data_IF_700707552155
#
_entry.id   IF_700707552155
#
_cell.length_a   1.000
_cell.length_b   1.000
_cell.length_c   1.000
_cell.angle_alpha   90.00
_cell.angle_beta   90.00
_cell.angle_gamma   90.00
#
_symmetry.space_group_name_H-M   'P 1'
#
loop_
_entity.id
_entity.type
_entity.pdbx_description
1 polymer ?
#
# COMPACT_ATOMS: atom_id res chain seq x y z
N UNK A 1 -18.53 -16.75 -2.67
CA UNK A 1 -19.33 -15.84 -1.72
C UNK A 1 -18.69 -15.79 0.18
N UNK A 2 -18.31 -16.57 0.62
CA UNK A 2 -17.46 -16.28 1.35
C UNK A 2 -16.43 -15.13 1.29
N UNK A 3 -15.41 -14.46 1.00
CA UNK A 3 -14.62 -13.16 0.70
C UNK A 3 -15.66 -11.80 0.44
N UNK A 4 -16.95 -11.71 -0.09
CA UNK A 4 -17.99 -10.18 0.22
C UNK A 4 -18.24 -10.61 1.45
N UNK A 5 -18.61 -11.75 2.13
CA UNK A 5 -18.70 -11.04 3.78
C UNK A 5 -17.90 -10.63 4.33
N UNK A 6 -16.50 -10.87 4.01
CA UNK A 6 -15.33 -10.59 4.50
C UNK A 6 -15.62 -8.66 4.00
N UNK A 7 -15.81 -8.29 3.67
CA UNK A 7 -16.00 -6.97 2.99
C UNK A 7 -17.25 -6.21 4.44
N UNK A 8 -18.05 -6.91 4.25
CA UNK A 8 -19.43 -6.72 5.01
C UNK A 8 -19.42 -6.34 6.40
N UNK A 9 -18.15 -8.08 6.61
CA UNK A 9 -17.22 -7.59 8.59
C UNK A 9 -16.55 -6.88 8.53
N UNK A 10 -15.28 -6.57 7.48
CA UNK A 10 -14.82 -5.44 7.77
C UNK A 10 -15.09 -4.01 8.14
N UNK A 11 -16.11 -3.68 6.89
CA UNK A 11 -17.17 -2.71 6.75
C UNK A 11 -17.77 -2.19 8.57
N UNK A 12 -18.19 -3.32 8.88
CA UNK A 12 -19.46 -3.43 10.27
C UNK A 12 -18.11 -3.03 11.20
N UNK A 13 -17.31 -4.06 11.33
CA UNK A 13 -15.85 -3.75 12.45
C UNK A 13 -15.37 -2.63 12.60
N UNK A 14 -15.06 -1.91 11.38
CA UNK A 14 -14.06 -0.44 11.36
C UNK A 14 -15.43 0.64 11.78
N UNK A 15 -16.66 0.75 11.00
CA UNK A 15 -17.51 1.44 11.49
C UNK A 15 -18.26 1.51 13.51
N UNK A 16 -18.16 -0.10 13.85
CA UNK A 16 -18.56 0.10 15.25
C UNK A 16 -17.38 0.32 16.15
N UNK A 17 -16.17 -0.14 15.47
CA UNK A 17 -14.43 0.11 16.46
C UNK A 17 -13.99 1.90 15.75
N UNK A 18 -15.04 2.55 15.14
CA UNK A 18 -14.01 3.62 14.58
C UNK A 18 -13.56 3.95 15.61
N UNK A 19 -14.04 4.77 17.11
CA UNK A 19 -13.33 5.23 18.30
C UNK A 19 -12.27 4.66 19.12
N UNK A 20 -11.90 3.18 18.76
CA UNK A 20 -11.41 2.79 19.33
C UNK A 20 -9.99 2.85 18.83
N UNK A 21 -8.92 2.69 20.41
CA UNK A 21 -7.61 2.12 19.55
C UNK A 21 -6.75 0.94 19.28
N UNK A 22 -7.98 0.12 18.92
CA UNK A 22 -7.74 -1.17 18.29
C UNK A 22 -7.33 -0.97 17.07
N UNK A 23 -8.53 0.19 16.32
CA UNK A 23 -8.36 0.74 14.89
C UNK A 23 -7.09 1.68 14.81
N UNK A 24 -6.87 2.45 15.63
CA UNK A 24 -5.96 3.29 15.34
C UNK A 24 -4.76 2.98 14.48
N UNK A 25 -3.79 1.78 14.88
CA UNK A 25 -2.80 1.01 13.72
C UNK A 25 -3.66 1.20 12.05
N UNK A 26 -4.26 1.37 11.66
CA UNK A 26 -5.15 0.71 10.53
C UNK A 26 -5.49 2.16 10.27
N UNK A 27 -6.01 3.15 10.97
CA UNK A 27 -6.00 4.67 10.55
C UNK A 27 -5.25 5.49 10.00
N UNK A 28 -3.85 5.10 11.19
CA UNK A 28 -2.46 5.27 10.40
C UNK A 28 -1.85 5.13 9.36
N UNK A 29 -2.10 3.71 9.09
CA UNK A 29 -1.77 2.97 7.69
C UNK A 29 -2.39 3.68 6.39
N UNK A 30 -3.72 3.94 6.73
CA UNK A 30 -4.59 4.59 5.60
C UNK A 30 -3.40 5.63 5.42
N UNK A 31 -3.17 6.84 6.17
CA UNK A 31 -2.77 8.50 6.15
C UNK A 31 -1.23 8.06 5.95
N UNK A 32 -0.78 6.92 5.70
CA UNK A 32 0.46 7.02 5.57
C UNK A 32 0.34 6.52 4.39
N UNK A 33 -0.36 5.59 3.79
CA UNK A 33 -0.60 5.52 2.32
C UNK A 33 -1.42 6.84 1.43
N UNK A 34 -2.17 7.41 1.69
CA UNK A 34 -2.32 8.75 1.31
C UNK A 34 -1.59 9.76 1.11
N UNK A 35 -0.42 9.65 2.33
CA UNK A 35 0.96 10.93 1.98
C UNK A 35 1.71 10.00 1.13
N UNK A 36 1.84 8.76 0.64
CA UNK A 36 2.69 8.16 -0.25
C UNK A 36 2.40 8.89 -1.37
N UNK A 37 0.89 8.59 -1.85
CA UNK A 37 0.81 9.17 -3.16
C UNK A 37 0.64 10.93 -3.29
N UNK A 38 0.73 11.09 -2.31
CA UNK A 38 1.03 12.79 -2.90
C UNK A 38 2.97 12.60 -3.03
N UNK A 39 3.73 11.83 -2.21
CA UNK A 39 4.89 12.13 -2.48
C UNK A 39 5.32 11.72 -4.09
N UNK A 40 4.63 10.07 -4.39
CA UNK A 40 4.70 9.53 -5.56
C UNK A 40 4.39 10.18 -7.17
N UNK A 41 3.26 11.38 -6.76
CA UNK A 41 2.87 12.02 -7.65
C UNK A 41 3.52 12.75 -7.57
N UNK A 42 3.87 13.62 -6.56
CA UNK A 42 4.70 14.95 -6.63
C UNK A 42 6.52 14.52 -7.41
N UNK A 43 6.67 13.33 -6.82
CA UNK A 43 8.05 12.66 -7.58
C UNK A 43 7.37 12.58 -9.16
N UNK A 44 6.80 11.94 -10.12
CA UNK A 44 6.08 11.79 -11.05
C UNK A 44 5.87 13.45 -11.27
N UNK A 45 6.11 14.35 -10.61
CA UNK A 45 5.80 16.01 -11.20
C UNK A 45 7.25 16.56 -11.51
N UNK A 46 8.33 15.73 -11.01
CA UNK A 46 9.62 15.90 -11.86
C UNK A 46 9.90 17.03 -10.04
N UNK A 47 9.45 16.44 -8.76
CA UNK A 47 10.06 17.05 -8.16
C UNK A 47 10.66 16.32 -6.58
N UNK A 48 11.22 16.70 -5.49
CA UNK A 48 12.18 15.42 -4.57
C UNK A 48 10.85 15.89 -3.72
N UNK A 49 10.82 14.61 -3.40
CA UNK A 49 10.23 13.93 -2.00
C UNK A 49 11.27 13.60 -1.18
N UNK A 50 11.31 14.34 0.28
CA UNK A 50 12.27 14.92 1.15
C UNK A 50 11.46 13.78 2.25
N UNK A 51 10.67 14.04 2.65
CA UNK A 51 10.34 13.03 4.11
C UNK A 51 8.58 13.36 4.09
N UNK A 52 8.00 12.06 4.42
CA UNK A 52 6.70 12.00 5.20
C UNK A 52 6.67 12.00 6.91
N UNK A 53 5.52 12.60 7.17
CA UNK A 53 5.17 12.26 8.77
C UNK A 53 4.08 11.99 9.06
N UNK A 54 3.50 11.54 9.96
CA UNK A 54 2.04 11.07 10.87
C UNK A 54 1.94 11.48 11.73
N UNK A 55 1.17 11.98 12.06
CA UNK A 55 1.45 12.24 13.59
C UNK A 55 0.11 11.35 14.32
N UNK A 56 -0.18 11.34 15.72
CA UNK A 56 -0.51 10.41 16.41
C UNK A 56 -2.17 10.89 16.35
N UNK A 57 -2.46 12.15 16.00
CA UNK A 57 -3.93 12.60 15.61
C UNK A 57 -4.19 12.15 14.27
N UNK A 58 -4.11 11.44 13.69
CA UNK A 58 -4.34 10.99 12.10
C UNK A 58 -3.43 12.26 11.00
N UNK A 59 -3.25 13.24 11.57
CA UNK A 59 -2.56 14.37 10.25
C UNK A 59 -1.39 13.66 10.06
N UNK A 60 -0.94 13.87 8.64
CA UNK A 60 -0.15 13.30 7.70
C UNK A 60 0.44 15.31 7.05
N UNK A 61 2.05 14.88 6.53
CA UNK A 61 2.59 16.01 5.70
C UNK A 61 3.20 15.66 5.18
N UNK A 62 3.16 15.96 3.83
CA UNK A 62 4.14 15.39 2.50
C UNK A 62 5.11 16.28 2.22
N UNK A 63 6.77 16.43 2.54
CA UNK A 63 7.45 17.67 2.55
C UNK A 63 8.12 17.06 0.90
N UNK A 64 8.09 18.02 0.15
CA UNK A 64 8.44 18.31 -1.04
C UNK A 64 9.78 19.40 -1.53
N UNK A 65 10.63 18.99 -2.13
CA UNK A 65 11.42 20.18 -2.48
C UNK A 65 11.53 20.53 -4.32
N UNK A 66 10.96 21.64 -4.76
CA UNK A 66 11.06 21.64 -5.97
C UNK A 66 9.64 22.72 -6.49
N UNK A 67 9.63 22.84 -7.66
CA UNK A 67 8.75 23.81 -7.99
C UNK A 67 7.63 22.44 -8.94
N UNK A 68 6.26 22.41 -8.69
CA UNK A 68 5.41 22.02 -9.24
C UNK A 68 4.44 22.75 -10.63
N UNK A 69 4.50 22.23 -11.45
CA UNK A 69 3.96 22.97 -12.39
C UNK A 69 2.24 22.51 -12.20
N UNK A 70 1.28 23.72 -12.46
CA UNK A 70 -0.22 23.68 -12.55
C UNK A 70 -0.68 22.04 -12.38
N UNK A 71 -0.27 21.52 -13.62
CA UNK A 71 -1.01 20.12 -13.57
C UNK A 71 -0.17 19.03 -12.76
N UNK A 72 0.55 19.05 -12.58
CA UNK A 72 1.51 18.14 -11.37
C UNK A 72 1.21 18.07 -10.11
N UNK A 73 0.98 19.74 -9.61
CA UNK A 73 0.77 20.17 -8.55
C UNK A 73 -1.38 19.69 -7.89
N UNK A 74 -2.14 20.08 -9.59
CA UNK A 74 -3.29 19.48 -9.28
C UNK A 74 -3.46 18.04 -8.84
N UNK A 75 -2.66 17.19 -9.65
CA UNK A 75 -2.82 15.58 -9.59
C UNK A 75 -2.11 14.94 -7.95
N UNK A 76 -1.05 15.85 -8.18
CA UNK A 76 -0.16 15.65 -6.38
C UNK A 76 -1.21 16.05 -5.38
N UNK A 77 -2.24 16.75 -5.49
CA UNK A 77 -2.58 17.38 -4.17
C UNK A 77 -4.04 16.41 -4.30
N UNK A 78 -4.86 15.60 -5.77
CA UNK A 78 -5.51 14.78 -5.84
C UNK A 78 -5.05 13.35 -5.08
N UNK A 79 -4.13 12.74 -5.49
CA UNK A 79 -3.47 11.79 -5.00
C UNK A 79 -3.45 11.29 -4.02
N UNK A 80 -3.31 11.83 -3.06
CA UNK A 80 -4.14 11.19 -1.41
C UNK A 80 -5.34 10.57 -1.57
N UNK A 81 -6.30 10.94 -1.92
CA UNK A 81 -7.73 10.64 -1.68
C UNK A 81 -8.01 9.49 -2.62
N UNK A 82 -7.48 10.18 -4.04
CA UNK A 82 -8.04 9.12 -5.23
C UNK A 82 -7.00 7.94 -5.12
N UNK A 83 -5.87 8.25 -4.62
CA UNK A 83 -4.87 7.01 -5.17
C UNK A 83 -5.19 5.76 -3.82
N UNK A 84 -5.11 6.52 -2.38
CA UNK A 84 -5.64 5.49 -1.46
C UNK A 84 -6.94 4.47 -1.73
N UNK A 85 -7.87 5.29 -2.20
CA UNK A 85 -8.87 4.48 -3.04
C UNK A 85 -8.30 3.16 -3.88
N UNK A 86 -7.91 3.77 -5.05
CA UNK A 86 -6.86 3.36 -5.80
C UNK A 86 -6.22 1.91 -5.37
N UNK A 87 -5.70 2.25 -4.43
CA UNK A 87 -4.87 1.20 -3.69
C UNK A 87 -6.03 0.07 -3.18
N UNK A 88 -6.70 0.76 -2.60
CA UNK A 88 -7.92 -0.41 -1.71
C UNK A 88 -8.56 -1.19 -3.55
N UNK A 89 -9.73 -0.64 -4.03
CA UNK A 89 -9.46 -1.43 -5.00
C UNK A 89 -9.00 -2.27 -5.82
N UNK A 90 -7.53 -2.17 -6.14
CA UNK A 90 -6.97 -2.66 -6.61
C UNK A 90 -6.90 -4.15 -5.43
N UNK A 91 -6.58 -4.20 -4.66
CA UNK A 91 -6.37 -5.15 -3.21
C UNK A 91 -7.36 -5.63 -3.08
N UNK A 92 -8.36 -5.01 -3.50
CA UNK A 92 -10.26 -5.86 -3.29
C UNK A 92 -10.53 -6.59 -4.47
N UNK A 93 -9.99 -6.00 -5.23
CA UNK A 93 -9.91 -6.81 -7.03
C UNK A 93 -9.26 -8.37 -7.35
N UNK A 94 -8.17 -7.82 -6.20
CA UNK A 94 -7.00 -9.30 -6.82
C UNK A 94 -7.71 -9.91 -5.43
N UNK A 95 -7.94 -9.70 -4.59
CA UNK A 95 -8.57 -10.71 -2.81
C UNK A 95 -9.90 -11.10 -3.50
N UNK A 96 -10.62 -10.61 -4.26
CA UNK A 96 -12.24 -11.14 -4.31
C UNK A 96 -12.13 -12.03 -5.79
N UNK A 97 -11.05 -11.37 -6.76
CA UNK A 97 -10.92 -12.23 -8.24
C UNK A 97 -10.38 -13.69 -7.75
N UNK A 98 -9.68 -13.74 -6.97
CA UNK A 98 -8.28 -15.14 -6.00
C UNK A 98 -7.52 -15.14 -7.49
N UNK A 99 -7.16 -13.88 -7.97
CA UNK A 99 -6.03 -13.91 -8.67
C UNK A 99 -4.71 -12.84 -8.32
N UNK A 100 -3.91 -13.19 -8.35
CA UNK A 100 -2.28 -12.47 -8.56
C UNK A 100 -2.24 -12.09 -6.90
N UNK A 101 -2.96 -12.77 -6.09
CA UNK A 101 -3.01 -12.76 -4.18
C UNK A 101 -1.77 -12.39 -4.36
N UNK A 102 -0.96 -13.32 -3.56
CA UNK A 102 0.63 -13.15 -3.33
C UNK A 102 1.60 -12.12 -4.35
N UNK A 103 1.72 -11.94 -5.61
CA UNK A 103 2.04 -11.27 -6.06
C UNK A 103 1.45 -9.75 -5.81
N UNK A 104 0.25 -9.34 -5.66
CA UNK A 104 -0.50 -8.06 -5.39
C UNK A 104 0.14 -7.64 -4.05
N UNK A 105 -0.20 -8.84 -3.01
CA UNK A 105 0.25 -8.40 -1.63
C UNK A 105 1.66 -8.41 -1.62
N UNK A 106 2.30 -8.94 -2.23
CA UNK A 106 4.20 -9.11 -2.49
C UNK A 106 4.62 -7.34 -2.74
N UNK A 107 3.75 -6.90 -3.91
CA UNK A 107 4.15 -5.64 -4.54
C UNK A 107 3.79 -4.32 -3.68
N UNK A 108 2.39 -4.77 -2.94
CA UNK A 108 2.11 -3.73 -1.89
C UNK A 108 2.79 -3.61 -0.75
N UNK A 109 3.21 -4.57 -0.20
CA UNK A 109 4.55 -4.87 0.85
C UNK A 109 5.72 -4.73 0.89
N UNK A 110 6.08 -4.56 -0.38
CA UNK A 110 7.42 -3.82 -0.80
C UNK A 110 7.63 -2.61 -0.98
N UNK A 111 6.44 -2.00 -1.63
CA UNK A 111 6.39 -0.33 -1.67
C UNK A 111 6.14 -0.04 -0.55
N UNK A 112 5.58 -0.51 -0.01
CA UNK A 112 4.68 0.03 1.84
C UNK A 112 6.19 0.21 2.54
N UNK A 113 6.93 -0.91 2.59
CA UNK A 113 8.36 -1.05 2.91
C UNK A 113 9.31 0.19 2.42
N UNK A 114 9.73 0.13 1.28
CA UNK A 114 10.71 0.84 0.54
C UNK A 114 10.40 2.33 0.79
N UNK A 115 8.70 2.84 0.48
CA UNK A 115 8.34 4.33 1.19
C UNK A 115 9.01 4.50 2.39
N UNK A 116 8.47 3.73 3.40
CA UNK A 116 8.23 3.91 4.74
C UNK A 116 9.86 4.18 5.01
N UNK A 117 10.53 2.75 4.80
CA UNK A 117 12.00 3.13 5.10
C UNK A 117 13.00 4.14 4.86
N UNK A 118 12.83 4.64 3.40
CA UNK A 118 13.42 5.84 2.70
C UNK A 118 12.79 7.32 3.38
N UNK A 119 12.03 7.47 2.86
CA UNK A 119 11.17 8.72 3.58
C UNK A 119 9.98 9.17 4.07
N UNK A 120 10.59 8.04 5.51
CA UNK A 120 10.18 8.46 7.18
C UNK A 120 11.30 8.72 7.74
N UNK A 121 11.26 9.31 8.72
CA UNK A 121 11.82 9.68 10.22
C UNK A 121 12.37 8.41 10.93
N UNK A 122 13.61 7.66 11.11
CA UNK A 122 13.85 6.33 11.67
C UNK A 122 12.96 6.76 13.30
N UNK A 123 11.74 5.42 13.80
CA UNK A 123 11.10 5.31 14.90
C UNK A 123 10.13 6.35 14.86
N UNK A 124 9.71 7.13 13.98
CA UNK A 124 8.67 7.87 14.12
C UNK A 124 7.46 6.92 13.72
N UNK A 125 6.65 7.28 13.58
CA UNK A 125 4.85 6.94 13.75
C UNK A 125 5.05 5.98 12.30
N UNK A 126 5.20 7.20 11.55
CA UNK A 126 4.68 6.72 10.33
C UNK A 126 5.81 5.23 9.27
N UNK A 127 7.51 5.35 9.80
CA UNK A 127 8.09 4.26 9.92
C UNK A 127 7.66 3.62 10.76
N UNK A 128 7.08 2.81 11.98
CA UNK A 128 6.61 2.08 12.63
C UNK A 128 5.21 1.61 11.86
N UNK A 129 4.37 2.39 11.34
CA UNK A 129 3.21 1.57 11.08
C UNK A 129 3.54 1.40 9.90
N UNK A 130 4.33 1.72 8.84
CA UNK A 130 4.97 0.97 7.56
C UNK A 130 5.66 -0.11 7.58
N UNK A 131 6.06 -0.26 8.27
CA UNK A 131 7.44 -1.59 8.94
C UNK A 131 6.35 -2.40 9.61
N UNK A 132 5.41 -2.41 10.58
CA UNK A 132 4.91 -3.33 11.38
C UNK A 132 3.54 -4.04 10.19
N UNK A 133 2.96 -3.10 9.15
CA UNK A 133 1.85 -3.36 8.31
C UNK A 133 3.43 -4.50 7.11
N UNK A 134 4.06 -3.67 6.63
CA UNK A 134 5.16 -4.56 5.90
C UNK A 134 5.11 -5.86 6.27
N UNK A 135 5.63 -6.26 7.64
CA UNK A 135 6.04 -7.53 8.40
C UNK A 135 4.39 -8.28 8.61
N UNK A 136 3.21 -7.77 9.05
CA UNK A 136 2.30 -8.49 9.04
C UNK A 136 2.07 -8.83 7.51
N UNK A 137 1.97 -8.03 6.59
CA UNK A 137 1.54 -8.74 5.50
C UNK A 137 2.55 -9.79 4.82
N UNK A 138 4.37 -9.36 4.99
CA UNK A 138 4.56 -10.39 4.49
C UNK A 138 4.69 -11.99 5.36
N UNK A 139 4.19 -11.51 6.90
CA UNK A 139 3.68 -13.43 7.74
C UNK A 139 2.61 -13.80 6.78
N UNK A 140 1.37 -12.52 6.43
CA UNK A 140 0.68 -13.48 5.52
C UNK A 140 0.98 -13.85 4.23
N UNK A 141 2.17 -13.31 3.22
CA UNK A 141 2.46 -14.18 1.99
C UNK A 141 3.23 -15.20 2.54
N UNK A 142 3.98 -15.95 3.21
CA UNK A 142 4.06 -16.95 3.87
C UNK A 142 3.32 -18.08 4.50
N UNK A 143 2.31 -17.38 4.77
CA UNK A 143 0.92 -18.41 5.53
C UNK A 143 0.43 -18.93 4.17
N UNK A 144 0.53 -18.42 3.13
CA UNK A 144 -0.17 -18.86 1.86
C UNK A 144 -1.29 -18.29 1.21
N UNK A 145 -1.30 -18.52 -0.12
CA UNK A 145 -2.45 -17.70 -1.06
C UNK A 145 -4.02 -17.16 -0.33
N UNK A 146 -4.46 -18.29 0.39
CA UNK A 146 -5.58 -17.83 0.77
C UNK A 146 -5.67 -17.07 2.07
N UNK A 147 -4.64 -17.16 2.86
CA UNK A 147 -3.98 -15.38 4.16
C UNK A 147 -3.99 -14.62 3.80
N UNK A 148 -3.31 -14.87 2.10
CA UNK A 148 -2.93 -13.17 1.19
C UNK A 148 -4.10 -12.35 0.64
N UNK A 149 -5.10 -13.87 0.24
CA UNK A 149 -6.11 -13.32 -0.50
C UNK A 149 -7.43 -12.27 0.72
N UNK A 150 -7.38 -13.07 1.80
CA UNK A 150 -8.28 -12.38 2.57
C UNK A 150 -7.71 -11.07 3.64
N UNK A 151 -6.04 -10.76 3.82
CA UNK A 151 -5.16 -9.92 3.92
C UNK A 151 -5.55 -8.90 2.85
N UNK A 152 -5.63 -9.11 1.71
CA UNK A 152 -5.72 -8.43 0.73
C UNK A 152 -7.11 -7.57 0.67
N UNK A 153 -7.99 -8.40 0.87
CA UNK A 153 -9.48 -7.91 0.80
C UNK A 153 -10.20 -7.30 1.95
N UNK A 154 -9.45 -7.61 3.72
CA UNK A 154 -9.38 -6.66 4.81
C UNK A 154 -9.09 -5.36 4.48
N UNK A 155 -7.36 -5.27 3.95
CA UNK A 155 -6.83 -4.21 3.80
C UNK A 155 -7.64 -3.21 2.43
N UNK A 156 -7.75 -3.33 1.34
CA UNK A 156 -9.03 -3.16 0.48
C UNK A 156 -9.83 -2.36 0.85
N UNK A 157 -10.85 -3.17 1.64
CA UNK A 157 -11.82 -2.71 2.38
C UNK A 157 -11.44 -1.37 3.33
N UNK A 158 -10.83 -1.42 3.92
CA UNK A 158 -10.11 -0.52 4.86
C UNK A 158 -9.95 0.98 4.23
N UNK A 159 -8.88 0.81 3.24
CA UNK A 159 -8.37 1.72 2.38
C UNK A 159 -10.08 2.76 1.66
N UNK A 160 -10.86 1.70 0.96
CA UNK A 160 -12.23 2.29 0.54
C UNK A 160 -12.94 2.54 1.78
N UNK A 161 -12.97 1.56 2.71
CA UNK A 161 -14.16 2.90 3.25
C UNK A 161 -13.39 4.04 4.32
N UNK A 162 -12.29 4.45 3.98
CA UNK A 162 -11.62 4.99 5.18
C UNK A 162 -11.59 6.50 3.63
N UNK A 163 -10.96 6.57 3.31
CA UNK A 163 -11.15 7.47 1.37
C UNK A 163 -12.55 8.07 1.45
N UNK A 164 -13.81 7.12 1.26
CA UNK A 164 -15.01 7.25 1.98
C UNK A 164 -15.20 8.41 2.94
N UNK A 165 -15.23 7.82 3.61
CA UNK A 165 -15.52 8.57 5.34
C UNK A 165 -14.73 9.77 5.79
N UNK A 166 -13.39 9.70 5.55
CA UNK A 166 -12.47 11.22 5.67
C UNK A 166 -13.01 12.49 4.51
N UNK A 167 -13.24 11.89 3.41
CA UNK A 167 -13.63 13.05 2.52
C UNK A 167 -15.20 13.58 3.26
N UNK A 168 -16.13 13.48 4.42
CA UNK A 168 -17.22 13.49 4.63
C UNK A 168 -17.16 14.21 6.32
N UNK A 169 -15.77 13.89 6.66
CA UNK A 169 -15.33 14.76 8.02
C UNK A 169 -15.20 15.93 7.21
N UNK A 170 -16.62 16.64 7.38
CA UNK A 170 -16.70 18.05 7.25
C UNK A 170 -16.51 18.95 8.57
N UNK A 171 -15.76 18.39 9.74
CA UNK A 171 -15.71 19.16 10.69
C UNK A 171 -14.24 19.64 10.74
N UNK A 172 -13.44 19.48 9.48
CA UNK A 172 -12.32 20.46 9.74
C UNK A 172 -11.67 20.80 8.19
N UNK A 173 -13.05 21.02 7.38
CA UNK A 173 -12.85 21.44 5.94
C UNK A 173 -11.29 22.47 5.35
N UNK A 174 -11.14 23.23 6.08
CA UNK A 174 -9.79 24.26 6.33
C UNK A 174 -8.89 23.65 6.16
N UNK A 175 -8.66 22.34 6.88
CA UNK A 175 -7.30 21.26 6.81
C UNK A 175 -7.18 20.00 5.81
N UNK A 176 -7.90 20.30 4.74
CA UNK A 176 -8.05 19.04 3.94
C UNK A 176 -7.32 19.40 2.53
N UNK A 177 -6.86 18.37 1.60
CA UNK A 177 -6.36 18.75 0.17
C UNK A 177 -7.72 19.30 -0.75
N UNK A 178 -8.30 19.00 -0.82
CA UNK A 178 -9.41 19.64 -1.15
C UNK A 178 -8.97 21.29 -0.86
N UNK A 179 -9.38 21.77 0.50
CA UNK A 179 -8.60 23.56 0.67
C UNK A 179 -7.29 23.51 -0.05
N UNK A 180 -6.29 22.68 0.25
CA UNK A 180 -5.20 23.32 -0.20
C UNK A 180 -5.56 23.34 -1.62
N UNK A 181 -6.06 22.86 -2.40
CA UNK A 181 -6.16 22.92 -3.85
C UNK A 181 -6.83 24.17 -3.88
N UNK A 182 -8.35 24.34 -3.13
CA UNK A 182 -8.81 25.55 -3.28
C UNK A 182 -8.22 26.75 -3.07
N UNK A 183 -7.33 27.13 -2.18
CA UNK A 183 -6.31 28.11 -2.00
C UNK A 183 -5.40 28.49 -3.12
N UNK A 184 -4.63 27.26 -3.35
CA UNK A 184 -3.63 27.73 -4.58
C UNK A 184 -4.65 28.15 -5.89
N UNK A 185 -6.04 27.87 -6.06
CA UNK A 185 -6.66 28.57 -7.31
C UNK A 185 -7.12 29.55 -7.19
N UNK A 186 -7.52 29.84 -5.60
CA UNK A 186 -7.90 31.32 -5.32
C UNK A 186 -6.47 32.13 -5.27
N UNK A 187 -4.91 31.50 -5.19
CA UNK A 187 -4.20 32.30 -5.61
C UNK A 187 -3.76 32.84 -7.37
N UNK A 188 -4.32 32.00 -7.70
CA UNK A 188 -4.21 31.90 -9.70
C UNK A 188 -5.61 32.75 -9.52
N UNK A 189 -6.28 33.72 -9.09
CA UNK A 189 -7.33 34.66 -9.41
C UNK A 189 -8.77 34.04 -9.61
N UNK A 190 -9.00 32.40 -9.09
CA UNK A 190 -10.43 32.25 -9.23
C UNK A 190 -11.44 32.33 -7.93
N UNK A 191 -12.36 31.84 -7.85
CA UNK A 191 -12.88 32.33 -6.83
C UNK A 191 -12.62 31.95 -5.71
N UNK A 192 -13.25 32.00 -4.35
CA UNK A 192 -12.97 32.38 -2.53
C UNK A 192 -12.46 30.98 -2.59
N UNK A 193 -11.77 30.41 -2.00
CA UNK A 193 -11.33 29.14 -1.54
C UNK A 193 -12.27 28.09 -0.96
N UNK A 194 -13.41 29.08 -0.16
CA UNK A 194 -14.66 28.17 -0.29
C UNK A 194 -15.48 27.89 -1.00
N UNK A 195 -15.77 28.26 -1.99
CA UNK A 195 -16.18 28.08 -2.89
C UNK A 195 -16.13 27.03 -3.89
N UNK A 196 -14.38 26.21 -4.15
CA UNK A 196 -14.18 25.50 -4.65
C UNK A 196 -14.21 23.99 -3.56
N UNK A 197 -13.87 24.23 -2.12
CA UNK A 197 -13.65 22.77 -1.24
C UNK A 197 -14.93 21.82 -1.70
N UNK A 198 -15.71 22.52 -2.01
CA UNK A 198 -16.94 21.38 -1.79
C UNK A 198 -16.87 20.96 -2.93
N UNK A 199 -17.40 21.76 -4.12
CA UNK A 199 -17.21 20.76 -5.43
C UNK A 199 -15.64 19.73 -5.61
N UNK A 200 -14.59 20.41 -5.25
CA UNK A 200 -13.66 19.46 -5.19
C UNK A 200 -13.75 18.42 -4.67
N UNK A 201 -13.83 18.05 -3.52
CA UNK A 201 -14.47 16.91 -2.53
C UNK A 201 -16.04 16.57 -3.29
N UNK A 202 -16.81 17.00 -3.39
CA UNK A 202 -17.92 16.06 -4.37
C UNK A 202 -16.95 15.25 -5.75
N UNK A 203 -16.12 16.03 -6.52
CA UNK A 203 -15.68 15.71 -7.32
C UNK A 203 -14.60 14.13 -7.50
N UNK A 204 -14.01 14.59 -6.23
CA UNK A 204 -13.43 13.16 -5.83
C UNK A 204 -13.95 11.87 -4.92
N UNK A 205 -15.33 12.57 -4.26
CA UNK A 205 -16.34 11.04 -3.82
C UNK A 205 -16.26 10.42 -5.52
N UNK A 206 -17.02 11.25 -6.44
CA UNK A 206 -17.62 10.47 -7.09
C UNK A 206 -16.83 9.25 -8.09
N UNK A 207 -15.25 10.22 -8.07
CA UNK A 207 -13.91 9.46 -8.78
C UNK A 207 -14.16 8.24 -8.06
N UNK A 208 -13.74 8.28 -6.05
CA UNK A 208 -13.42 6.72 -5.48
C UNK A 208 -15.13 6.11 -5.81
N UNK A 209 -15.91 6.48 -5.31
CA UNK A 209 -17.35 5.24 -5.94
C UNK A 209 -16.99 4.86 -7.07
N UNK A 210 -17.09 5.41 -8.29
CA UNK A 210 -16.68 4.61 -9.35
C UNK A 210 -15.75 3.38 -9.42
N UNK A 211 -14.29 4.07 -9.25
CA UNK A 211 -13.35 3.25 -9.21
C UNK A 211 -13.72 2.05 -8.31
N UNK A 212 -14.38 1.88 -6.94
CA UNK A 212 -15.01 0.94 -6.27
C UNK A 212 -16.25 0.27 -6.87
N UNK A 213 -17.14 0.61 -7.24
CA UNK A 213 -18.07 0.10 -8.13
C UNK A 213 -17.96 -0.56 -9.50
N UNK A 214 -16.86 0.09 -10.57
CA UNK A 214 -16.41 -0.40 -11.49
C UNK A 214 -15.59 -2.05 -10.92
N UNK A 215 -14.69 -1.72 -9.45
CA UNK A 215 -13.81 -3.13 -8.86
C UNK A 215 -14.99 -4.28 -8.77
N UNK A 216 -16.00 -3.82 -7.69
CA UNK A 216 -17.00 -4.53 -7.53
C UNK A 216 -17.78 -5.31 -8.61
N UNK A 217 -17.92 -4.36 -9.65
CA UNK A 217 -18.44 -5.18 -11.02
C UNK A 217 -17.81 -5.99 -11.71
N UNK A 218 -16.54 -5.90 -11.83
CA UNK A 218 -15.68 -6.71 -12.37
C UNK A 218 -15.08 -7.97 -11.82
N UNK A 219 -15.35 -7.71 -10.02
CA UNK A 219 -15.47 -9.18 -9.31
C UNK A 219 -16.69 -9.80 -9.67
N UNK A 220 -17.73 -9.61 -9.21
CA UNK A 220 -19.09 -10.21 -9.69
C UNK A 220 -19.20 -10.81 -11.29
N UNK A 221 -18.59 -10.34 -12.04
CA UNK A 221 -19.01 -10.59 -13.33
C UNK A 221 -17.68 -12.22 -13.36
N UNK A 222 -16.80 -11.73 -13.03
CA UNK A 222 -15.70 -12.79 -12.74
C UNK A 222 -16.13 -14.06 -12.13
N UNK A 223 -16.45 -14.05 -11.10
CA UNK A 223 -17.22 -15.11 -10.43
C UNK A 223 -18.78 -15.56 -10.72
N UNK A 224 -19.44 -14.78 -11.95
CA UNK A 224 -20.59 -15.54 -12.88
C UNK A 224 -20.12 -16.23 -13.80
N UNK A 225 -18.82 -15.45 -14.81
CA UNK A 225 -17.71 -16.51 -15.50
C UNK A 225 -17.12 -17.92 -14.88
N UNK A 226 -17.14 -18.34 -13.59
CA UNK A 226 -16.24 -19.34 -12.82
C UNK A 226 -17.85 -20.26 -12.68
N UNK A 227 -18.79 -19.80 -12.31
CA UNK A 227 -19.77 -20.60 -12.56
C UNK A 227 -20.33 -20.93 -13.32
N UNK A 228 -20.39 -20.26 -14.27
CA UNK A 228 -20.75 -21.15 -15.72
C UNK A 228 -20.05 -22.21 -16.32
N UNK A 229 -18.37 -22.15 -16.06
CA UNK A 229 -17.45 -23.07 -16.81
C UNK A 229 -17.19 -24.35 -15.54
N UNK A 230 -17.48 -24.22 -14.81
CA UNK A 230 -17.76 -25.44 -14.17
C UNK A 230 -18.28 -26.93 -14.43
N UNK A 231 -17.86 -27.43 -14.86
CA UNK A 231 -18.19 -28.84 -15.54
C UNK A 231 -19.54 -29.55 -15.10
N UNK A 232 -20.71 -29.63 -15.83
CA UNK A 232 -21.71 -30.54 -15.11
C UNK A 232 -21.31 -31.99 -14.93
N UNK A 233 -21.88 -32.00 -13.89
CA UNK A 233 -21.14 -33.82 -13.72
C UNK A 233 -22.18 -34.40 -14.02
N UNK A 234 -21.65 -35.32 -14.78
CA UNK A 234 -22.80 -36.25 -15.92
C UNK A 234 -23.80 -36.95 -15.54
N UNK A 235 -25.17 -36.07 -15.41
CA UNK A 235 -26.09 -36.53 -14.80
C UNK A 235 -26.17 -38.08 -14.49
N UNK A 236 -26.07 -38.89 -13.56
CA UNK A 236 -26.46 -40.00 -13.55
C UNK A 236 -27.55 -40.91 -14.01
N UNK A 237 -27.81 -41.14 -15.15
CA UNK A 237 -28.67 -41.72 -15.92
C UNK A 237 -29.21 -42.89 -15.14
N UNK A 238 -30.34 -42.95 -14.55
CA UNK A 238 -30.96 -43.65 -14.11
C UNK A 238 -31.13 -44.49 -14.39
N UNK A 239 -30.34 -45.78 -15.53
CA UNK A 239 -31.03 -47.24 -15.87
C UNK A 239 -29.47 -47.24 -16.38
N UNK A 240 -29.51 -48.66 -15.13
CA UNK A 240 -28.51 -49.97 -15.73
C UNK A 240 -28.48 -50.89 -14.42
N UNK A 241 -29.33 -51.09 -14.00
CA UNK A 241 -29.37 -52.45 -13.24
C UNK A 241 -29.30 -53.55 -14.34
N UNK A 242 -28.55 -54.38 -13.90
CA UNK A 242 -28.51 -55.54 -14.52
C UNK A 242 -26.92 -56.23 -14.59
N UNK A 243 -26.39 -57.05 -13.31
CA UNK A 243 -26.02 -58.19 -13.51
C UNK A 243 -24.33 -58.32 -14.44
N UNK A 244 -23.23 -58.71 -13.85
CA UNK A 244 -22.37 -59.99 -13.76
C UNK A 244 -21.62 -59.53 -12.80
N UNK A 245 -21.64 -60.46 -11.59
CA UNK A 245 -19.97 -60.80 -10.73
C UNK A 245 -19.52 -61.79 -11.33
N UNK A 246 -18.19 -61.21 -12.36
CA UNK A 246 -16.93 -61.83 -12.90
C UNK A 246 -15.72 -61.50 -12.00
N UNK A 247 -15.70 -62.83 -11.60
CA UNK A 247 -13.89 -62.27 -10.56
C UNK A 247 -13.47 -62.66 -11.12
N UNK A 248 -12.03 -62.50 -12.21
CA UNK A 248 -11.13 -62.99 -13.13
C UNK A 248 -9.80 -63.57 -11.87
N UNK A 249 -10.37 -65.12 -12.16
CA UNK A 249 -9.11 -66.11 -11.33
C UNK A 249 -8.01 -65.69 -12.49
N UNK A 250 -6.89 -65.76 -11.63
CA UNK A 250 -5.25 -65.57 -11.89
C UNK A 250 -4.98 -67.50 -12.62
N UNK A 251 -4.22 -66.44 -13.83
CA UNK A 251 -3.27 -68.13 -14.44
C UNK A 251 -2.19 -67.50 -14.28
N UNK A 252 -0.87 -67.79 -14.43
CA UNK A 252 0.05 -67.73 -14.71
C UNK A 252 1.00 -67.83 -16.10
N UNK A 253 1.64 -66.43 -16.26
CA UNK A 253 1.99 -66.19 -17.53
C UNK A 253 3.77 -66.03 -17.59
N UNK A 254 4.44 -66.55 -18.56
CA UNK A 254 5.80 -66.49 -18.76
C UNK A 254 6.50 -65.32 -19.02
N UNK A 255 7.84 -65.13 -18.55
CA UNK A 255 8.90 -64.13 -17.91
C UNK A 255 9.20 -63.64 -19.57
N UNK A 256 9.40 -62.44 -19.67
CA UNK A 256 9.53 -60.77 -20.51
C UNK A 256 10.95 -60.18 -20.28
N UNK A 257 12.10 -60.31 -21.26
CA UNK A 257 13.36 -60.08 -20.88
C UNK A 257 13.65 -58.54 -20.23
N UNK A 258 14.60 -57.98 -19.54
CA UNK A 258 15.26 -57.27 -18.71
C UNK A 258 15.13 -55.92 -20.11
N UNK A 259 14.70 -54.96 -19.94
CA UNK A 259 15.24 -53.19 -20.10
C UNK A 259 15.81 -52.51 -19.55
N UNK A 260 16.79 -52.24 -19.83
CA UNK A 260 18.17 -51.55 -19.57
C UNK A 260 17.58 -50.17 -18.85
N UNK A 261 18.56 -50.00 -17.63
CA UNK A 261 18.37 -48.30 -16.95
C UNK A 261 18.82 -47.28 -17.46
N UNK A 262 18.05 -46.31 -17.35
CA UNK A 262 18.68 -45.16 -17.45
C UNK A 262 19.87 -44.39 -16.52
N UNK A 263 20.52 -43.96 -17.46
CA UNK A 263 22.21 -43.20 -16.94
C UNK A 263 22.01 -42.18 -15.67
N UNK A 264 23.10 -41.97 -14.84
CA UNK A 264 23.18 -40.99 -13.84
C UNK A 264 23.23 -39.72 -14.39
N UNK A 265 22.63 -38.52 -13.52
CA UNK A 265 22.80 -37.27 -13.83
C UNK A 265 24.76 -36.42 -13.86
N UNK A 266 24.45 -35.37 -14.73
CA UNK A 266 25.79 -35.58 -15.09
C UNK A 266 26.40 -34.35 -14.11
N UNK A 267 27.81 -34.37 -14.18
CA UNK A 267 28.85 -33.29 -13.15
C UNK A 267 28.09 -32.22 -13.31
N UNK A 268 28.46 -31.36 -11.94
CA UNK A 268 28.47 -29.73 -11.98
C UNK A 268 30.13 -29.48 -12.60
N UNK A 269 30.05 -28.39 -13.38
CA UNK A 269 31.45 -27.82 -13.46
C UNK A 269 32.03 -26.84 -12.22
N UNK A 270 33.12 -27.03 -11.72
CA UNK A 270 33.62 -26.07 -10.66
C UNK A 270 34.19 -24.62 -11.03
N UNK A 271 34.34 -23.81 -9.96
CA UNK A 271 35.36 -22.61 -9.81
C UNK A 271 34.46 -21.32 -10.15
N UNK A 272 34.61 -21.21 -8.80
CA UNK A 272 35.35 -19.51 -8.98
C UNK A 272 35.29 -19.09 -7.07
N UNK A 273 36.38 -19.33 -7.05
CA UNK A 273 37.04 -19.17 -5.90
C UNK A 273 37.67 -17.67 -5.83
N UNK A 274 37.59 -17.02 -4.67
CA UNK A 274 38.13 -15.59 -4.23
C UNK A 274 39.00 -14.51 -5.22
N UNK A 275 38.31 -13.62 -5.03
CA UNK A 275 38.69 -12.37 -5.29
C UNK A 275 39.18 -11.34 -4.28
N UNK A 276 39.09 -11.07 -2.95
CA UNK A 276 38.29 -10.00 -2.24
C UNK A 276 39.89 -8.85 -2.52
N UNK A 277 39.59 -7.58 -2.62
CA UNK A 277 40.28 -6.17 -2.58
C UNK A 277 39.48 -5.68 -1.90
N UNK A 278 40.57 -5.74 -0.25
CA UNK A 278 40.13 -4.62 0.69
C UNK A 278 40.28 -3.03 0.11
N UNK A 279 39.68 -2.28 0.33
CA UNK A 279 39.96 -0.64 0.38
C UNK A 279 40.03 -0.33 1.37
N UNK A 280 41.09 0.31 2.05
CA UNK A 280 41.05 1.08 3.47
C UNK A 280 40.02 2.29 3.19
N UNK A 281 39.98 2.75 4.49
CA UNK A 281 38.91 4.26 4.17
C UNK A 281 40.44 5.28 4.97
N UNK A 282 39.98 6.11 4.04
CA UNK A 282 40.98 7.19 4.47
C UNK A 282 41.04 8.24 5.90
N UNK A 283 41.47 8.98 5.91
CA UNK A 283 41.08 9.65 7.44
C UNK A 283 40.16 10.99 7.54
N UNK A 284 39.42 10.66 8.65
CA UNK A 284 38.70 11.36 8.87
C UNK A 284 39.02 12.76 9.75
N UNK A 285 38.88 14.50 8.62
CA UNK A 285 38.97 15.08 10.31
C UNK A 285 38.54 15.48 10.90
N UNK A 286 39.48 15.77 12.19
CA UNK A 286 38.57 15.95 13.26
C UNK A 286 37.90 17.02 14.03
N UNK A 287 36.24 17.05 14.47
CA UNK A 287 35.86 17.93 15.15
C UNK A 287 36.59 19.38 15.66
N UNK A 288 36.77 19.93 15.28
CA UNK A 288 36.87 21.40 15.79
C UNK A 288 35.85 22.43 15.89
N UNK A 289 35.74 23.12 16.83
CA UNK A 289 34.50 23.70 16.91
C UNK A 289 34.51 25.41 16.07
N UNK A 290 33.65 25.02 15.71
CA UNK A 290 33.39 26.26 14.85
C UNK A 290 32.08 27.26 15.31
N UNK A 291 31.73 26.82 16.69
CA UNK A 291 30.72 27.39 17.46
C UNK A 291 30.79 28.47 18.19
N UNK A 292 31.80 29.05 18.21
CA UNK A 292 31.81 30.74 19.00
C UNK A 292 32.06 32.00 18.20
N UNK A 293 32.70 31.90 16.93
CA UNK A 293 32.49 33.13 16.00
C UNK A 293 31.29 32.94 15.38
N UNK A 294 30.56 34.59 15.44
CA UNK A 294 29.75 35.21 14.77
C UNK A 294 29.94 34.88 13.24
N UNK A 295 29.12 34.64 12.48
CA UNK A 295 28.83 35.10 10.68
C UNK A 295 29.18 35.99 10.52
N UNK A 296 30.51 36.57 9.52
CA UNK A 296 30.44 37.80 9.12
C UNK A 296 29.59 38.84 8.39
N UNK A 297 29.30 39.98 9.26
CA UNK A 297 27.75 40.56 9.39
C UNK A 297 26.65 40.77 10.03
N UNK A 298 27.05 40.01 11.56
CA UNK A 298 25.91 39.95 12.34
C UNK A 298 26.33 40.83 13.64
N UNK A 299 25.80 41.28 14.02
CA UNK A 299 25.89 42.17 15.40
C UNK A 299 26.14 41.61 16.28
N UNK A 300 26.07 41.81 17.53
CA UNK A 300 26.55 40.76 19.15
C UNK A 300 25.08 40.80 19.59
N UNK A 301 24.25 42.06 19.32
CA UNK A 301 22.79 41.85 19.92
C UNK A 301 21.51 41.53 19.48
N UNK A 302 21.46 40.76 17.44
CA UNK A 302 20.93 39.96 16.98
C UNK A 302 21.54 38.28 17.50
N UNK A 303 22.92 38.26 17.66
CA UNK A 303 23.29 36.55 17.82
C UNK A 303 22.65 36.58 19.00
N UNK A 304 22.41 37.72 20.43
CA UNK A 304 21.65 37.44 21.51
C UNK A 304 20.09 37.01 21.62
N UNK A 305 19.59 37.55 20.85
CA UNK A 305 18.78 37.86 20.69
C UNK A 305 18.17 36.55 20.03
N UNK A 306 18.57 35.66 18.93
CA UNK A 306 18.60 34.35 18.19
C UNK A 306 19.10 33.50 19.61
N UNK A 307 19.61 33.66 20.11
CA UNK A 307 20.18 32.91 21.30
C UNK A 307 19.10 32.62 22.42
N UNK A 308 18.17 33.68 22.86
CA UNK A 308 17.09 33.90 23.63
C UNK A 308 15.74 33.51 22.84
N UNK A 309 15.87 33.43 21.69
CA UNK A 309 14.28 32.31 20.35
C UNK A 309 14.81 31.17 21.12
N UNK A 310 15.83 30.88 20.64
CA UNK A 310 16.60 29.63 20.77
C UNK A 310 16.19 28.72 22.08
N UNK A 311 16.52 28.59 23.48
CA UNK A 311 16.59 29.20 24.95
C UNK A 311 14.77 28.71 25.05
N UNK A 312 14.04 29.56 24.54
CA UNK A 312 12.93 29.86 24.64
C UNK A 312 12.04 28.51 24.09
N UNK A 313 12.77 28.07 22.67
CA UNK A 313 11.69 26.90 21.99
C UNK A 313 12.08 25.34 22.80
N UNK A 314 13.41 25.55 23.70
CA UNK A 314 13.31 24.47 24.50
C UNK A 314 13.37 24.37 25.85
N UNK A 315 11.69 24.65 25.97
CA UNK A 315 10.85 24.34 27.12
C UNK A 315 9.78 23.97 26.89
#
# INVERSE_FOLDING_TARGET
>A
MARYYLIAVSFVAIALGWDSLLIKPARLLVVLVHEMWHGLSAMAGGVRLDTIRIHADESGETLVTGHLQFLAFLLSVSAGYIGTAWTGAMLLRSGLQRSWERTTLGIFTLLLFYMSYLFTDPGSTAYLTGLLTSLLALVLLFLGRDASGKGLVVLGSLFVFYSLFDLYDFQRPQATDAAILARYLESRGLQSADAWIGPISVAWTICIVLVVALTLRSAALHGASESQSAPQEPALSPDAGAGSTDIPMETPGAPQPDAAPPSPPGALPPDFAAQGVATAPGPVPSNTSVADSAPPGWNADELDEIRQMVAQMKK
#
